data_IF_729961335596
#
_entry.id   IF_729961335596
#
_cell.length_a   1.000
_cell.length_b   1.000
_cell.length_c   1.000
_cell.angle_alpha   90.00
_cell.angle_beta   90.00
_cell.angle_gamma   90.00
#
_symmetry.space_group_name_H-M   'P 1'
#
loop_
_entity.id
_entity.type
_entity.pdbx_description
1 polymer ?
#
# COMPACT_ATOMS: atom_id res chain seq x y z
N UNK A 1 8.61 -8.77 -4.09
CA UNK A 1 8.03 -7.94 -4.92
C UNK A 1 7.32 -6.49 -5.13
N UNK A 2 6.03 -6.85 -4.29
CA UNK A 2 4.89 -6.17 -3.47
C UNK A 2 5.60 -4.55 -2.82
N UNK A 3 6.49 -4.87 -1.93
CA UNK A 3 6.83 -3.79 -1.32
C UNK A 3 7.79 -2.59 -2.35
N UNK A 4 8.57 -2.93 -3.10
CA UNK A 4 8.67 -2.46 -4.12
C UNK A 4 7.42 -1.60 -5.22
N UNK A 5 6.62 -2.16 -5.51
CA UNK A 5 5.12 -1.91 -5.87
C UNK A 5 4.62 -0.86 -5.28
N UNK A 6 4.58 -1.09 -3.77
CA UNK A 6 3.92 0.11 -2.66
C UNK A 6 5.03 1.28 -2.11
N UNK A 7 6.05 1.20 -2.20
CA UNK A 7 6.77 2.26 -2.51
C UNK A 7 6.90 3.03 -3.69
N UNK A 8 7.20 2.35 -5.11
CA UNK A 8 7.21 3.14 -5.96
C UNK A 8 5.55 3.94 -6.37
N UNK A 9 4.51 3.59 -5.56
CA UNK A 9 3.61 4.00 -6.16
C UNK A 9 3.42 5.02 -4.62
N UNK A 10 4.38 5.36 -3.90
CA UNK A 10 3.94 6.09 -2.68
C UNK A 10 3.45 6.08 -1.58
N UNK A 11 3.86 4.54 -1.40
CA UNK A 11 3.50 4.11 0.11
C UNK A 11 4.43 3.82 0.88
N UNK A 12 5.07 5.05 1.08
CA UNK A 12 6.42 5.22 1.67
C UNK A 12 6.61 4.90 3.10
N UNK A 13 5.64 5.27 3.93
CA UNK A 13 5.13 4.52 5.51
C UNK A 13 4.07 3.91 5.51
N UNK A 14 4.27 3.46 6.51
CA UNK A 14 2.46 2.80 7.89
C UNK A 14 1.54 3.74 8.07
N UNK A 15 1.67 5.17 7.88
CA UNK A 15 0.88 6.10 8.63
C UNK A 15 0.37 6.79 7.13
N UNK A 16 1.13 6.37 5.75
CA UNK A 16 0.23 6.83 4.73
C UNK A 16 -0.73 5.35 4.11
N UNK A 17 -0.19 4.26 4.54
CA UNK A 17 -0.99 3.30 3.89
C UNK A 17 -2.30 3.21 4.89
N UNK A 18 -1.96 3.76 6.32
CA UNK A 18 -3.09 3.67 7.50
C UNK A 18 -4.04 4.57 6.97
N UNK A 19 -4.10 5.59 6.55
CA UNK A 19 -5.00 7.00 5.86
C UNK A 19 -5.75 6.29 4.77
N UNK A 20 -5.50 5.20 3.61
CA UNK A 20 -6.42 4.56 2.79
C UNK A 20 -7.48 3.66 3.24
N UNK A 21 -8.65 4.02 2.27
CA UNK A 21 -9.07 2.83 2.66
C UNK A 21 -9.17 1.65 1.48
N UNK A 22 -9.05 0.04 1.97
CA UNK A 22 -8.51 -0.82 1.17
C UNK A 22 -8.65 -0.86 0.20
N UNK A 23 -9.86 -0.87 -0.55
CA UNK A 23 -10.17 -0.59 -1.97
C UNK A 23 -10.18 0.58 -2.75
N UNK A 24 -9.63 1.93 -2.23
CA UNK A 24 -9.14 2.67 -3.19
C UNK A 24 -7.72 2.34 -2.85
N UNK A 25 -7.09 2.26 -2.30
CA UNK A 25 -5.26 1.88 -2.30
C UNK A 25 -5.27 0.67 -3.34
N UNK A 26 -6.22 -0.51 -3.32
CA UNK A 26 -6.37 -1.36 -4.39
C UNK A 26 -6.26 -0.63 -5.68
N UNK A 27 -7.43 0.28 -5.99
CA UNK A 27 -7.55 0.71 -7.05
C UNK A 27 -5.87 1.73 -7.41
N UNK A 28 -6.11 2.68 -6.59
CA UNK A 28 -4.76 3.15 -6.91
C UNK A 28 -3.26 2.50 -7.63
N UNK A 29 -3.27 1.20 -6.58
CA UNK A 29 -1.79 0.20 -6.95
C UNK A 29 -2.24 -0.45 -8.61
N UNK A 30 -3.86 -0.47 -9.03
CA UNK A 30 -3.94 -1.39 -9.96
C UNK A 30 -3.53 -0.46 -10.97
N UNK A 31 -4.23 0.86 -11.13
CA UNK A 31 -3.71 2.25 -11.51
C UNK A 31 -2.11 2.13 -12.31
N UNK A 32 -1.19 2.30 -10.72
CA UNK A 32 -0.15 2.59 -10.97
C UNK A 32 0.66 1.46 -11.65
N UNK A 33 0.80 0.10 -11.76
CA UNK A 33 1.36 -0.94 -12.81
C UNK A 33 0.25 -0.61 -14.34
N UNK A 34 -0.94 -0.48 -14.67
CA UNK A 34 -1.22 -0.03 -16.02
C UNK A 34 -0.54 0.93 -16.73
N UNK A 35 -0.45 2.17 -16.05
CA UNK A 35 0.06 3.58 -16.15
C UNK A 35 1.87 3.34 -16.45
N UNK A 36 2.47 2.58 -15.53
CA UNK A 36 3.98 2.44 -15.66
C UNK A 36 4.29 1.64 -16.36
N UNK A 37 3.71 0.08 -16.49
CA UNK A 37 4.42 -1.29 -16.61
C UNK A 37 4.94 -1.78 -15.93
N UNK A 38 4.64 -1.62 -14.36
CA UNK A 38 5.27 -2.28 -13.36
C UNK A 38 5.28 -3.47 -13.39
N UNK A 39 6.13 -4.46 -13.51
CA UNK A 39 6.31 -5.95 -13.38
C UNK A 39 5.84 -6.53 -12.34
N UNK A 40 4.65 -6.99 -12.05
CA UNK A 40 4.02 -7.24 -11.11
C UNK A 40 2.40 -7.18 -11.04
N UNK A 41 1.75 -7.40 -10.23
CA UNK A 41 0.59 -7.50 -9.96
C UNK A 41 -0.14 -6.67 -8.86
N UNK A 42 -1.43 -6.54 -8.92
CA UNK A 42 -1.99 -5.52 -7.84
C UNK A 42 -2.35 -6.47 -6.83
N UNK A 43 -2.50 -5.70 -5.10
CA UNK A 43 -3.17 -6.60 -3.86
C UNK A 43 -4.47 -7.49 -4.35
N UNK A 44 -4.98 -8.36 -4.18
CA UNK A 44 -6.09 -9.02 -3.67
C UNK A 44 -6.75 -8.72 -2.35
N UNK A 45 -8.15 -7.80 -2.42
CA UNK A 45 -9.09 -7.25 -1.86
C UNK A 45 -8.27 -7.54 -0.09
N UNK A 46 -8.58 -9.14 0.02
CA UNK A 46 -8.11 -9.13 1.60
C UNK A 46 -6.44 -9.28 1.79
N UNK A 47 -5.73 -9.25 0.87
CA UNK A 47 -4.22 -8.41 0.88
C UNK A 47 -4.17 -6.64 1.19
N UNK A 48 -4.71 -6.07 0.29
CA UNK A 48 -5.34 -4.68 0.65
C UNK A 48 -5.49 -4.10 1.96
N UNK A 49 -6.63 -4.63 2.55
CA UNK A 49 -6.97 -5.04 3.98
C UNK A 49 -6.24 -5.20 5.03
N UNK A 50 -5.53 -6.23 4.93
CA UNK A 50 -4.71 -7.01 6.17
C UNK A 50 -3.17 -5.47 5.88
N UNK A 51 -3.18 -5.35 4.50
CA UNK A 51 -2.33 -4.26 4.33
C UNK A 51 -2.64 -3.13 5.19
N UNK A 52 -3.56 -2.43 5.39
CA UNK A 52 -4.68 -1.16 6.17
C UNK A 52 -4.51 -1.50 7.49
N UNK A 53 -4.90 -2.50 7.32
CA UNK A 53 -5.23 -2.61 9.13
C UNK A 53 -4.03 -2.87 10.02
N UNK A 54 -2.81 -3.68 9.22
CA UNK A 54 -1.91 -3.90 9.76
C UNK A 54 -0.98 -1.99 10.56
N UNK A 55 -0.88 -1.83 9.18
CA UNK A 55 -0.62 0.10 9.35
C UNK A 55 -1.04 0.67 10.28
N UNK A 56 -2.56 0.91 10.37
CA UNK A 56 -3.27 0.94 11.74
C UNK A 56 -2.99 0.76 13.22
N UNK A 57 -2.09 -0.69 13.17
CA UNK A 57 -1.85 -1.01 14.85
C UNK A 57 -0.18 -0.84 14.66
N UNK A 58 0.25 -0.35 13.77
CA UNK A 58 1.62 -0.10 14.20
C UNK A 58 2.25 1.15 15.20
N UNK A 59 2.89 0.77 15.94
CA UNK A 59 2.93 2.03 16.89
C UNK A 59 4.17 3.04 15.73
N UNK A 60 4.08 4.39 16.24
CA UNK A 60 4.63 5.14 15.68
C UNK A 60 6.17 4.79 16.93
N UNK A 61 7.18 4.30 16.34
CA UNK A 61 8.62 3.73 16.60
C UNK A 61 9.69 5.12 16.06
N UNK A 62 8.82 6.44 16.21
CA UNK A 62 9.77 7.35 16.01
C UNK A 62 10.01 8.42 17.39
N UNK A 63 11.08 7.97 17.94
CA UNK A 63 11.25 8.58 19.25
C UNK A 63 12.15 9.91 18.28
N UNK A 64 11.88 10.92 18.31
CA UNK A 64 13.09 12.30 18.49
C UNK A 64 12.89 12.77 19.70
#
# INVERSE_FOLDING_TARGET
VRARLYHDAGFDTWEEIARWQPEKMREKLSRYIKETGFEGIPPTPKEAANAVATAKKMPRIVEW
#
